data_IF_035483820581
#
_entry.id   IF_035483820581
#
_cell.length_a   1.000
_cell.length_b   1.000
_cell.length_c   1.000
_cell.angle_alpha   90.00
_cell.angle_beta   90.00
_cell.angle_gamma   90.00
#
_symmetry.space_group_name_H-M   'P 1'
#
loop_
_entity.id
_entity.type
_entity.pdbx_description
1 polymer ?
#
# COMPACT_ATOMS: atom_id res chain seq x y z
N UNK A 1 5.99 -6.43 -33.29
CA UNK A 1 6.84 -5.30 -32.62
C UNK A 1 8.27 -5.50 -33.01
N UNK A 2 9.37 -4.99 -32.49
CA UNK A 2 10.53 -5.11 -32.91
C UNK A 2 11.35 -5.25 -31.47
N UNK A 3 12.48 -5.93 -31.21
CA UNK A 3 13.20 -5.95 -30.09
C UNK A 3 14.51 -6.06 -30.57
N UNK A 4 15.43 -4.90 -30.99
CA UNK A 4 17.12 -4.87 -31.32
C UNK A 4 17.08 -5.25 -32.95
N UNK A 5 15.63 -4.80 -33.67
CA UNK A 5 15.70 -5.11 -34.95
C UNK A 5 15.39 -6.63 -35.15
N UNK A 6 15.22 -7.12 -34.19
CA UNK A 6 14.41 -8.72 -34.27
C UNK A 6 12.87 -8.42 -34.24
N UNK A 7 11.93 -9.34 -35.25
CA UNK A 7 10.66 -9.53 -35.38
C UNK A 7 10.19 -10.17 -33.93
N UNK A 8 9.47 -9.57 -33.50
CA UNK A 8 9.13 -10.07 -31.85
C UNK A 8 7.19 -9.99 -32.17
N UNK A 9 6.70 -10.87 -31.79
CA UNK A 9 5.30 -11.85 -32.00
C UNK A 9 5.12 -12.02 -30.00
N UNK A 10 4.35 -11.41 -29.31
CA UNK A 10 3.87 -11.93 -28.26
C UNK A 10 2.48 -11.76 -27.49
N UNK A 11 2.06 -12.03 -26.46
CA UNK A 11 1.66 -12.31 -26.21
C UNK A 11 1.00 -12.56 -24.26
N UNK A 12 0.50 -11.59 -23.53
CA UNK A 12 0.64 -11.92 -21.72
C UNK A 12 -0.70 -12.42 -21.92
N UNK A 13 -0.66 -12.82 -20.60
CA UNK A 13 -2.05 -13.67 -19.69
C UNK A 13 -1.94 -13.16 -18.22
N UNK A 14 -3.38 -12.83 -17.84
CA UNK A 14 -3.15 -12.22 -16.27
C UNK A 14 -4.71 -12.59 -15.65
N UNK A 15 -4.18 -13.04 -14.30
CA UNK A 15 -5.11 -13.77 -13.53
C UNK A 15 -4.57 -13.13 -12.17
N UNK A 16 -5.69 -13.21 -11.09
CA UNK A 16 -5.38 -12.94 -10.42
C UNK A 16 -4.19 -13.75 -9.29
N UNK A 17 -2.72 -13.13 -9.34
CA UNK A 17 -1.47 -14.09 -8.52
C UNK A 17 -1.24 -14.79 -9.62
N UNK A 18 -1.62 -14.91 -10.50
CA UNK A 18 -0.58 -15.69 -11.84
C UNK A 18 -0.61 -14.42 -13.25
N UNK A 19 0.88 -14.68 -14.09
CA UNK A 19 1.00 -13.78 -14.99
C UNK A 19 1.66 -14.77 -15.94
N UNK A 20 1.43 -14.59 -17.26
CA UNK A 20 2.16 -15.41 -18.11
C UNK A 20 2.62 -14.21 -19.42
N UNK A 21 4.00 -14.02 -19.83
CA UNK A 21 4.09 -14.12 -21.30
C UNK A 21 4.54 -14.65 -22.13
N UNK A 22 4.16 -15.06 -23.51
CA UNK A 22 4.68 -15.77 -24.69
C UNK A 22 4.97 -14.71 -25.76
N UNK A 23 6.38 -15.14 -26.32
CA UNK A 23 7.20 -14.05 -26.94
C UNK A 23 7.94 -15.27 -28.18
N UNK A 24 6.99 -14.84 -29.32
CA UNK A 24 8.15 -15.89 -30.52
C UNK A 24 9.25 -14.54 -31.65
N UNK A 25 10.29 -15.02 -32.04
CA UNK A 25 10.93 -14.45 -33.01
C UNK A 25 11.19 -15.67 -34.27
N UNK A 26 9.96 -15.33 -35.20
CA UNK A 26 10.01 -16.27 -36.34
C UNK A 26 11.08 -16.46 -36.76
N UNK A 27 11.84 -15.67 -37.69
CA UNK A 27 13.33 -15.68 -38.37
C UNK A 27 14.23 -16.25 -37.54
N UNK A 28 13.96 -16.26 -36.08
CA UNK A 28 15.40 -16.92 -35.25
C UNK A 28 14.91 -18.49 -34.57
N UNK A 29 14.09 -18.79 -34.74
CA UNK A 29 13.60 -19.85 -34.30
C UNK A 29 13.06 -20.20 -32.81
N UNK A 30 13.17 -19.15 -32.36
CA UNK A 30 13.19 -18.64 -30.82
C UNK A 30 11.90 -18.33 -30.41
N UNK A 31 11.54 -19.46 -29.49
CA UNK A 31 10.18 -19.18 -28.23
C UNK A 31 10.50 -18.79 -27.09
N UNK A 32 10.20 -18.13 -26.08
CA UNK A 32 10.15 -17.67 -24.96
C UNK A 32 9.15 -17.74 -24.46
N UNK A 33 8.78 -18.86 -22.99
CA UNK A 33 7.87 -18.71 -22.27
C UNK A 33 8.09 -18.83 -20.98
N UNK A 34 7.42 -17.14 -20.28
CA UNK A 34 7.62 -16.91 -18.76
C UNK A 34 6.44 -16.74 -18.05
N UNK A 35 6.60 -17.47 -17.01
CA UNK A 35 5.17 -17.25 -15.70
C UNK A 35 5.60 -17.07 -14.65
N UNK A 36 4.82 -15.96 -14.08
CA UNK A 36 4.89 -15.61 -12.34
C UNK A 36 4.05 -15.81 -11.72
N UNK A 37 4.05 -16.33 -10.31
CA UNK A 37 2.85 -16.00 -9.46
C UNK A 37 2.74 -14.75 -8.40
N UNK A 38 3.91 -13.66 -9.01
CA UNK A 38 3.59 -12.36 -8.71
C UNK A 38 2.29 -11.67 -9.17
N UNK A 39 1.46 -11.13 -8.19
CA UNK A 39 0.23 -10.00 -8.80
C UNK A 39 0.63 -9.07 -8.86
N UNK A 40 1.55 -8.40 -8.61
CA UNK A 40 1.69 -6.76 -8.50
C UNK A 40 2.94 -6.54 -9.71
N UNK A 41 4.09 -7.64 -9.68
CA UNK A 41 5.52 -7.55 -10.63
C UNK A 41 5.38 -8.23 -11.35
N UNK A 42 4.69 -9.62 -11.76
CA UNK A 42 5.03 -10.11 -12.08
C UNK A 42 5.36 -9.75 -14.00
N UNK A 43 4.40 -8.77 -14.20
CA UNK A 43 4.41 -8.27 -15.56
C UNK A 43 6.09 -8.03 -15.75
N UNK A 44 6.56 -7.11 -15.15
CA UNK A 44 7.66 -6.40 -15.22
C UNK A 44 9.07 -7.30 -15.30
N UNK A 45 8.80 -8.21 -14.17
CA UNK A 45 9.82 -9.72 -14.08
C UNK A 45 9.87 -10.43 -15.14
N UNK A 46 8.85 -10.54 -15.55
CA UNK A 46 8.48 -11.89 -16.61
C UNK A 46 9.41 -11.18 -18.32
N UNK A 47 9.08 -9.75 -18.41
CA UNK A 47 9.96 -9.09 -19.35
C UNK A 47 11.42 -8.89 -19.01
N UNK A 48 11.78 -8.66 -18.40
CA UNK A 48 13.17 -8.99 -18.32
C UNK A 48 13.63 -10.28 -18.30
N UNK A 49 12.61 -11.46 -17.88
CA UNK A 49 13.54 -12.64 -18.22
C UNK A 49 13.49 -13.24 -19.30
N UNK A 50 12.28 -12.72 -20.14
CA UNK A 50 12.47 -12.62 -21.36
C UNK A 50 13.27 -11.91 -22.41
N UNK A 51 13.62 -11.10 -22.00
CA UNK A 51 14.47 -9.75 -23.06
C UNK A 51 16.13 -10.50 -22.47
N UNK A 52 15.81 -10.34 -21.13
CA UNK A 52 17.43 -11.51 -20.69
C UNK A 52 17.56 -12.52 -21.53
N UNK A 53 16.55 -13.75 -21.59
CA UNK A 53 16.73 -15.05 -22.49
C UNK A 53 17.32 -14.28 -24.08
N UNK A 54 16.77 -13.74 -24.80
CA UNK A 54 16.57 -12.93 -25.91
C UNK A 54 18.17 -12.60 -26.16
N UNK A 55 18.28 -11.46 -25.93
CA UNK A 55 19.74 -11.10 -25.31
C UNK A 55 20.89 -11.91 -25.51
N UNK A 56 20.57 -13.11 -24.73
CA UNK A 56 21.53 -13.79 -24.03
C UNK A 56 22.00 -15.18 -25.79
N UNK A 57 20.86 -15.81 -25.90
CA UNK A 57 20.59 -16.44 -27.36
C UNK A 57 20.57 -16.15 -28.32
N UNK A 58 20.70 -14.92 -28.52
CA UNK A 58 20.97 -13.93 -29.85
C UNK A 58 22.44 -13.16 -30.11
N UNK A 59 22.80 -13.20 -29.38
CA UNK A 59 24.65 -12.55 -28.61
C UNK A 59 24.40 -10.92 -28.61
N UNK A 60 22.63 -10.75 -28.28
CA UNK A 60 22.69 -9.11 -28.36
C UNK A 60 23.45 -8.52 -27.16
N UNK A 61 23.82 -6.78 -27.46
CA UNK A 61 23.87 -6.08 -26.46
C UNK A 61 23.34 -6.61 -25.30
N UNK A 62 23.28 -6.15 -23.66
CA UNK A 62 22.73 -7.10 -22.88
C UNK A 62 21.61 -5.42 -22.63
N UNK A 63 20.92 -5.15 -22.30
CA UNK A 63 19.80 -3.80 -21.93
C UNK A 63 19.93 -4.09 -20.40
N UNK A 64 20.22 -3.53 -18.88
CA UNK A 64 19.84 -3.71 -18.17
C UNK A 64 18.19 -3.24 -17.34
N UNK A 65 17.49 -3.87 -18.32
CA UNK A 65 15.69 -4.51 -18.22
C UNK A 65 15.87 -3.86 -16.61
N UNK A 66 16.58 -4.45 -15.53
CA UNK A 66 16.20 -4.64 -14.25
C UNK A 66 16.12 -2.85 -13.62
N UNK A 67 17.20 -2.69 -13.85
CA UNK A 67 17.34 -0.99 -13.18
C UNK A 67 16.74 -0.20 -13.88
N UNK A 68 15.95 -0.56 -15.20
CA UNK A 68 15.26 0.54 -16.13
C UNK A 68 13.83 0.20 -15.42
N UNK A 69 13.33 -0.86 -15.19
CA UNK A 69 12.01 -1.62 -14.96
C UNK A 69 11.73 -1.11 -13.49
N UNK A 70 12.66 -1.19 -12.74
CA UNK A 70 12.60 -0.85 -11.20
C UNK A 70 12.43 0.45 -10.71
N UNK A 71 13.60 1.14 -11.90
CA UNK A 71 12.81 2.81 -11.95
C UNK A 71 11.63 2.96 -12.38
N UNK A 72 11.05 2.51 -13.26
CA UNK A 72 9.74 3.09 -13.37
C UNK A 72 8.39 2.46 -13.00
N UNK A 73 8.79 1.30 -12.24
CA UNK A 73 7.42 1.08 -11.32
C UNK A 73 7.61 1.72 -9.89
N UNK A 74 9.43 2.30 -9.39
CA UNK A 74 9.10 3.65 -8.44
C UNK A 74 8.48 4.49 -8.64
N UNK A 75 8.48 4.83 -9.81
CA UNK A 75 7.88 6.41 -10.28
C UNK A 75 6.50 6.27 -10.72
N UNK A 76 5.93 5.28 -10.98
CA UNK A 76 5.14 4.52 -11.34
C UNK A 76 3.84 4.68 -10.02
N UNK A 77 4.64 3.70 -8.88
CA UNK A 77 3.97 3.51 -7.85
C UNK A 77 3.97 5.14 -7.08
N UNK A 78 4.86 5.70 -7.09
CA UNK A 78 4.81 7.46 -6.06
C UNK A 78 3.85 8.17 -6.98
N UNK A 79 3.32 7.77 -8.24
CA UNK A 79 2.63 8.78 -9.01
C UNK A 79 1.16 8.14 -8.69
N UNK A 80 0.88 7.25 -8.53
CA UNK A 80 -0.27 6.44 -8.10
C UNK A 80 -0.92 6.66 -7.06
N UNK A 81 0.41 6.82 -5.95
CA UNK A 81 0.44 6.89 -4.64
C UNK A 81 -0.28 8.71 -4.47
N UNK A 82 -0.07 9.47 -5.00
CA UNK A 82 -0.33 11.04 -5.02
C UNK A 82 -1.66 11.38 -5.16
N UNK A 83 -2.03 10.25 -6.53
CA UNK A 83 -3.48 10.42 -7.18
C UNK A 83 -4.41 10.11 -6.06
N UNK A 84 -4.01 8.68 -5.74
CA UNK A 84 -5.31 8.18 -4.70
C UNK A 84 -4.99 8.69 -2.77
N UNK A 85 -4.28 9.08 -2.55
CA UNK A 85 -3.85 9.57 -1.31
C UNK A 85 -3.57 11.32 -0.97
N UNK A 86 -4.82 11.94 -1.72
CA UNK A 86 -4.56 13.47 -1.77
C UNK A 86 -4.04 14.24 -0.70
N UNK A 87 -3.48 15.58 -0.36
CA UNK A 87 -3.49 16.17 0.77
C UNK A 87 -3.78 17.86 0.38
N UNK A 88 -4.93 18.41 1.19
CA UNK A 88 -5.37 19.67 1.07
C UNK A 88 -3.95 20.77 1.66
N UNK A 89 -4.14 22.06 0.65
CA UNK A 89 -2.74 22.56 1.12
C UNK A 89 -2.72 23.35 2.37
N UNK A 90 -4.33 23.39 3.29
CA UNK A 90 -4.02 24.10 4.38
C UNK A 90 -5.22 23.02 5.09
N UNK A 91 -4.39 22.05 5.43
CA UNK A 91 -5.33 21.37 6.91
C UNK A 91 -5.57 21.80 7.95
N UNK A 92 -6.94 21.69 8.84
CA UNK A 92 -7.30 22.38 9.87
C UNK A 92 -6.52 21.15 10.89
N UNK A 93 -5.77 21.81 11.91
CA UNK A 93 -5.20 20.71 12.67
C UNK A 93 -6.44 19.80 13.97
N UNK A 94 -6.06 18.51 13.86
CA UNK A 94 -6.66 17.72 14.71
C UNK A 94 -7.13 18.45 15.92
N UNK A 95 -8.37 17.93 16.36
CA UNK A 95 -9.14 18.45 17.40
C UNK A 95 -8.70 17.69 18.90
N UNK A 96 -7.53 16.76 18.97
CA UNK A 96 -6.92 15.83 19.74
C UNK A 96 -5.99 15.10 19.11
N UNK A 97 -4.96 14.85 19.98
CA UNK A 97 -4.12 14.01 19.92
C UNK A 97 -4.63 12.25 18.69
N UNK A 98 -5.73 11.86 19.46
CA UNK A 98 -6.13 10.77 18.61
C UNK A 98 -5.29 9.00 19.42
N UNK A 99 -3.91 9.53 19.76
CA UNK A 99 -3.57 8.09 20.42
C UNK A 99 -3.80 7.68 21.63
N UNK A 100 -3.72 6.24 21.48
CA UNK A 100 -4.21 5.32 23.04
C UNK A 100 -5.06 4.47 22.13
N UNK A 101 -5.60 3.44 23.30
CA UNK A 101 -6.42 2.14 22.51
C UNK A 101 -7.79 2.51 22.42
N UNK A 102 -8.31 1.49 21.13
CA UNK A 102 -9.39 1.48 20.65
C UNK A 102 -9.85 -0.25 20.20
N UNK A 103 -10.75 -0.50 20.40
CA UNK A 103 -11.42 -1.64 20.46
C UNK A 103 -12.75 -2.20 19.21
N UNK A 104 -12.39 -3.12 18.73
CA UNK A 104 -13.57 -3.46 18.07
C UNK A 104 -13.98 -4.67 18.37
N UNK A 105 -15.43 -5.57 18.22
CA UNK A 105 -15.31 -6.79 19.00
C UNK A 105 -14.97 -7.87 17.60
N UNK A 106 -14.92 -7.72 16.40
CA UNK A 106 -14.48 -8.37 15.80
C UNK A 106 -12.68 -8.50 14.96
N UNK A 107 -12.49 -7.06 15.29
CA UNK A 107 -11.03 -6.97 14.84
C UNK A 107 -10.21 -6.40 15.96
N UNK A 108 -11.05 -7.00 17.40
CA UNK A 108 -9.91 -6.69 18.12
C UNK A 108 -9.77 -5.28 18.89
N UNK A 109 -8.25 -5.04 20.07
CA UNK A 109 -7.50 -4.08 20.29
C UNK A 109 -6.92 -3.52 19.48
N UNK A 110 -6.65 -1.81 19.24
CA UNK A 110 -5.54 -1.75 18.21
C UNK A 110 -5.10 -0.42 19.49
N UNK A 111 -3.77 -0.15 19.28
CA UNK A 111 -2.75 0.99 20.02
C UNK A 111 -2.56 1.58 18.61
N UNK A 112 -3.28 3.11 18.73
CA UNK A 112 -2.45 4.28 18.18
C UNK A 112 -1.74 5.27 18.26
N UNK A 113 -0.54 5.17 17.77
CA UNK A 113 0.82 5.72 18.47
C UNK A 113 1.16 6.96 17.53
N UNK A 114 1.29 7.90 18.00
CA UNK A 114 1.58 9.00 17.12
C UNK A 114 2.65 9.54 17.02
N UNK A 115 2.79 9.62 15.61
CA UNK A 115 4.77 9.58 14.95
C UNK A 115 4.38 10.54 14.07
N UNK A 116 5.67 11.61 13.89
CA UNK A 116 5.80 12.58 12.65
C UNK A 116 5.98 14.23 13.74
N UNK A 117 5.22 15.13 13.47
CA UNK A 117 5.43 16.36 14.27
C UNK A 117 5.27 16.61 15.65
N UNK A 118 4.84 15.54 16.31
CA UNK A 118 4.57 15.27 17.69
C UNK A 118 4.81 13.90 18.43
N UNK A 119 6.02 13.63 19.73
CA UNK A 119 6.46 12.40 19.74
C UNK A 119 5.41 11.82 20.60
N UNK A 120 4.95 10.72 20.72
CA UNK A 120 4.11 9.91 21.46
C UNK A 120 4.51 10.18 22.83
N UNK A 121 3.43 9.98 23.89
CA UNK A 121 3.34 10.31 25.39
C UNK A 121 3.36 8.72 25.94
N UNK A 122 2.93 8.05 25.39
CA UNK A 122 2.40 6.73 25.83
C UNK A 122 3.99 5.90 25.76
N UNK A 123 3.96 5.17 27.33
CA UNK A 123 5.35 4.26 27.32
C UNK A 123 4.96 2.89 26.48
N UNK A 124 4.42 2.67 26.36
CA UNK A 124 3.56 1.71 25.47
C UNK A 124 3.71 1.84 23.82
N UNK A 125 3.40 3.04 23.41
CA UNK A 125 4.11 3.30 21.81
C UNK A 125 5.33 3.83 21.55
N UNK A 126 6.20 4.10 22.81
CA UNK A 126 8.04 4.61 23.06
C UNK A 126 8.53 3.28 21.72
N UNK A 127 8.55 1.91 22.36
CA UNK A 127 9.15 0.98 21.05
C UNK A 127 8.74 1.08 19.97
N UNK A 128 7.63 1.41 19.51
CA UNK A 128 7.15 1.77 18.28
C UNK A 128 7.44 2.78 17.73
N UNK A 129 7.56 3.78 18.36
CA UNK A 129 8.03 4.92 17.19
C UNK A 129 9.15 5.46 17.32
N UNK A 130 10.19 4.91 18.02
CA UNK A 130 11.80 4.53 17.90
C UNK A 130 11.88 3.16 16.36
N UNK A 131 11.57 2.33 16.42
CA UNK A 131 11.64 0.87 15.25
C UNK A 131 10.70 1.77 13.91
N UNK A 132 9.93 2.50 14.10
CA UNK A 132 8.69 2.88 12.71
C UNK A 132 9.46 3.02 11.25
N UNK A 133 10.53 4.21 11.90
CA UNK A 133 11.37 4.90 10.51
C UNK A 133 12.46 3.19 9.93
N UNK A 134 12.84 2.63 10.85
CA UNK A 134 13.99 1.61 10.20
C UNK A 134 12.57 -0.27 10.05
N UNK A 135 11.13 -0.12 10.54
CA UNK A 135 10.78 -1.18 10.17
C UNK A 135 9.90 -0.42 8.95
N UNK A 136 9.45 1.06 9.00
CA UNK A 136 8.77 1.22 7.72
C UNK A 136 9.08 2.43 6.90
N UNK A 137 10.56 1.60 6.34
CA UNK A 137 11.45 3.30 5.98
C UNK A 137 10.71 3.34 4.57
N UNK A 138 11.05 4.44 4.44
CA UNK A 138 10.36 5.75 3.53
C UNK A 138 8.95 6.00 3.66
N UNK A 139 8.15 5.24 4.60
CA UNK A 139 6.65 5.63 4.22
C UNK A 139 6.21 6.54 5.15
N UNK A 140 6.82 6.44 6.28
CA UNK A 140 6.22 7.48 7.14
C UNK A 140 7.06 9.56 6.86
N UNK A 141 6.39 10.03 6.85
CA UNK A 141 6.12 11.52 6.49
C UNK A 141 6.36 11.83 8.05
N UNK A 142 8.04 12.81 8.35
CA UNK A 142 7.93 13.60 9.24
C UNK A 142 6.99 14.67 9.28
N UNK A 143 6.61 15.43 8.42
CA UNK A 143 6.20 16.79 8.14
C UNK A 143 4.67 16.53 8.27
N UNK A 144 4.42 15.35 8.22
CA UNK A 144 2.29 15.01 8.65
C UNK A 144 2.44 14.22 10.17
N UNK A 145 1.51 14.77 11.03
CA UNK A 145 0.80 14.10 11.99
C UNK A 145 0.41 12.88 11.70
N UNK A 146 0.92 12.03 12.00
CA UNK A 146 0.45 10.29 11.57
C UNK A 146 -0.05 9.32 12.96
N UNK A 147 -0.47 8.31 13.11
CA UNK A 147 -1.14 7.37 14.11
C UNK A 147 -0.44 5.91 13.11
N UNK A 148 0.09 5.78 13.60
CA UNK A 148 0.96 4.29 13.30
C UNK A 148 0.48 2.98 14.32
N UNK A 149 -0.04 1.60 14.03
CA UNK A 149 -0.14 0.96 14.53
C UNK A 149 0.19 -0.48 14.63
N UNK A 150 0.87 -1.33 15.12
CA UNK A 150 1.08 -2.72 14.87
C UNK A 150 -0.28 -3.39 14.94
N UNK A 151 -0.33 -3.88 13.43
CA UNK A 151 -1.50 -4.98 13.12
C UNK A 151 -1.36 -6.14 12.66
N UNK A 152 -0.91 -6.96 13.55
CA UNK A 152 -0.68 -8.50 13.14
C UNK A 152 -1.73 -9.37 13.18
N UNK A 153 -2.71 -8.65 11.68
CA UNK A 153 -4.24 -9.67 11.49
C UNK A 153 -3.53 -9.97 9.99
N UNK A 154 -4.67 -10.66 9.69
CA UNK A 154 -5.26 -11.12 8.29
C UNK A 154 -4.35 -9.78 7.20
N UNK A 155 -3.25 -10.11 6.46
CA UNK A 155 -2.91 -9.70 5.53
C UNK A 155 -2.15 -8.52 5.63
N UNK A 156 -1.70 -7.74 6.68
CA UNK A 156 -0.81 -6.61 7.24
C UNK A 156 -0.50 -6.50 8.47
N UNK A 157 0.68 -5.82 8.46
CA UNK A 157 1.51 -6.37 9.61
C UNK A 157 1.42 -4.27 10.39
N UNK A 158 0.84 -3.11 9.67
CA UNK A 158 1.04 -2.14 10.47
C UNK A 158 -0.80 -1.71 10.06
N UNK A 159 -1.20 -0.49 10.48
CA UNK A 159 -1.98 0.20 10.04
C UNK A 159 -1.49 1.73 10.02
N UNK A 160 -1.20 2.64 9.12
CA UNK A 160 -1.10 3.79 9.13
C UNK A 160 -2.21 4.92 8.61
N UNK A 161 -2.68 5.41 9.88
CA UNK A 161 -3.43 6.79 9.74
C UNK A 161 -2.63 8.10 9.42
N UNK A 162 -2.70 8.95 8.32
CA UNK A 162 -2.05 9.82 7.64
C UNK A 162 -2.46 11.28 7.98
N UNK A 163 -2.70 12.00 8.82
CA UNK A 163 -3.81 13.24 8.97
C UNK A 163 -3.82 14.12 7.53
N UNK A 164 -5.38 13.99 7.63
CA UNK A 164 -5.70 14.69 5.90
C UNK A 164 -6.43 16.25 6.26
N UNK A 165 -7.42 16.28 7.50
CA UNK A 165 -8.12 17.50 7.41
C UNK A 165 -9.08 17.62 8.87
N UNK A 166 -8.34 18.52 10.14
CA UNK A 166 -9.51 17.94 11.47
C UNK A 166 -8.73 17.04 11.79
N UNK A 167 -10.45 15.67 11.83
CA UNK A 167 -10.02 14.48 12.40
C UNK A 167 -10.14 13.61 11.65
N UNK A 168 -9.93 13.84 9.98
CA UNK A 168 -10.15 12.88 9.22
C UNK A 168 -8.58 12.61 8.76
N UNK A 169 -8.48 11.39 8.75
CA UNK A 169 -7.04 10.43 8.48
C UNK A 169 -7.39 9.65 7.10
N UNK A 170 -6.13 9.98 6.04
CA UNK A 170 -6.14 9.15 5.12
C UNK A 170 -5.41 7.57 5.76
N UNK A 171 -6.28 6.26 5.79
CA UNK A 171 -6.06 4.96 6.13
C UNK A 171 -5.11 4.64 5.64
N UNK A 172 -4.35 3.73 5.52
CA UNK A 172 -3.17 2.57 4.95
C UNK A 172 -2.88 1.37 5.48
N UNK A 173 -3.35 0.36 4.82
CA UNK A 173 -2.40 -1.29 5.27
C UNK A 173 -1.13 -1.18 4.68
N UNK A 174 -0.41 -1.35 5.84
CA UNK A 174 1.14 -1.86 5.46
C UNK A 174 1.37 -3.24 5.46
N UNK A 175 2.45 -3.76 5.03
CA UNK A 175 3.38 -5.02 4.90
C UNK A 175 4.44 -4.45 5.10
N UNK A 176 5.22 -4.86 6.30
CA UNK A 176 6.64 -4.93 6.31
C UNK A 176 7.33 -6.02 6.80
N UNK A 177 7.75 -6.91 5.68
CA UNK A 177 8.80 -7.82 5.71
C UNK A 177 10.47 -7.60 6.23
N UNK A 178 10.71 -7.82 6.77
CA UNK A 178 12.76 -8.69 6.80
C UNK A 178 13.04 -8.95 5.41
N UNK A 179 14.22 -8.28 4.93
CA UNK A 179 14.91 -8.43 3.96
C UNK A 179 16.67 -8.56 4.37
N UNK A 180 17.22 -9.26 3.14
CA UNK A 180 19.17 -9.52 3.48
C UNK A 180 19.48 -8.00 3.64
N UNK A 181 18.69 -6.67 2.97
CA UNK A 181 18.98 -5.51 3.08
C UNK A 181 18.36 -4.28 4.35
N UNK A 182 17.58 -5.33 5.08
CA UNK A 182 17.23 -4.94 6.02
C UNK A 182 15.37 -4.67 6.33
N UNK A 183 14.63 -3.99 5.92
CA UNK A 183 12.92 -3.94 5.68
C UNK A 183 12.77 -3.22 4.95
N UNK A 184 11.88 -4.31 3.58
CA UNK A 184 10.73 -3.72 2.86
C UNK A 184 9.39 -3.87 3.62
N UNK A 185 8.54 -2.98 2.55
CA UNK A 185 7.43 -2.55 2.68
C UNK A 185 6.67 -2.12 1.50
N UNK A 186 5.56 -2.82 1.66
CA UNK A 186 4.64 -2.34 0.69
C UNK A 186 3.53 -1.63 1.41
N UNK A 187 3.07 -0.74 0.66
CA UNK A 187 1.84 -0.16 1.41
C UNK A 187 0.83 -0.38 0.41
N UNK A 188 -0.61 -0.90 0.88
CA UNK A 188 -1.37 -1.35 -0.25
C UNK A 188 -2.24 -0.44 -0.68
N UNK A 189 -1.68 -0.30 -1.89
CA UNK A 189 -2.66 0.33 -2.66
C UNK A 189 -3.98 -0.19 -2.76
N UNK A 190 -5.02 0.19 -2.46
CA UNK A 190 -6.31 -0.03 -3.04
C UNK A 190 -6.18 1.09 -4.20
N UNK A 191 -7.42 0.47 -5.21
CA UNK A 191 -7.95 1.52 -6.19
C UNK A 191 -9.02 2.68 -5.04
N UNK A 192 -9.35 2.44 -4.32
CA UNK A 192 -10.60 3.21 -3.08
C UNK A 192 -9.43 3.66 -2.08
N UNK A 193 -9.63 5.12 -1.75
CA UNK A 193 -8.75 5.47 -0.79
C UNK A 193 -9.81 5.34 0.44
N UNK A 194 -8.93 4.61 1.68
CA UNK A 194 -9.63 4.50 3.02
C UNK A 194 -9.81 5.94 3.70
N UNK A 195 -10.51 6.02 4.79
CA UNK A 195 -9.98 7.61 5.51
C UNK A 195 -10.67 6.74 6.81
N UNK A 196 -10.28 7.13 7.72
CA UNK A 196 -10.06 6.92 9.51
C UNK A 196 -10.92 8.63 10.11
N UNK A 197 -12.02 8.70 10.42
CA UNK A 197 -12.75 10.11 10.80
C UNK A 197 -13.12 9.51 12.28
N UNK A 198 -12.39 10.42 13.11
CA UNK A 198 -12.27 10.50 14.62
C UNK A 198 -13.36 11.33 15.01
N UNK A 199 -14.10 11.29 16.23
CA UNK A 199 -15.01 12.00 16.95
C UNK A 199 -15.26 11.99 18.18
N UNK A 200 -15.45 12.92 19.11
CA UNK A 200 -16.18 13.12 20.41
C UNK A 200 -17.54 13.01 20.60
N UNK A 201 -18.23 12.44 20.43
CA UNK A 201 -20.07 12.44 21.13
C UNK A 201 -20.35 12.14 22.51
N UNK A 202 -21.61 12.81 23.07
CA UNK A 202 -21.82 12.48 24.27
C UNK A 202 -21.27 11.14 24.66
N UNK A 203 -21.68 10.25 24.11
CA UNK A 203 -21.36 8.80 24.90
C UNK A 203 -20.70 7.99 24.51
N UNK A 204 -19.85 8.41 23.12
CA UNK A 204 -18.98 7.54 22.31
C UNK A 204 -17.73 8.86 21.64
N UNK A 205 -16.86 7.82 22.26
CA UNK A 205 -15.03 8.40 21.56
C UNK A 205 -14.82 7.41 20.43
N UNK A 206 -14.02 7.49 19.40
CA UNK A 206 -13.79 6.37 18.67
C UNK A 206 -13.46 7.16 17.02
N UNK A 207 -13.34 6.05 16.19
CA UNK A 207 -13.44 6.54 15.07
C UNK A 207 -13.84 5.46 13.90
N UNK A 208 -14.57 5.82 12.72
CA UNK A 208 -15.27 5.02 11.86
C UNK A 208 -13.92 4.85 10.72
N UNK A 209 -14.06 3.76 10.17
CA UNK A 209 -13.04 3.47 9.12
C UNK A 209 -14.13 3.15 7.62
N UNK A 210 -14.05 4.15 6.93
CA UNK A 210 -14.91 4.17 5.35
C UNK A 210 -13.62 3.87 4.06
N UNK A 211 -14.77 3.51 3.29
CA UNK A 211 -13.95 3.45 1.34
C UNK A 211 -13.71 1.92 0.94
N UNK A 212 -14.49 0.92 1.43
CA UNK A 212 -14.57 -0.35 1.20
C UNK A 212 -13.26 -1.18 1.46
N UNK A 213 -13.29 -1.01 3.12
CA UNK A 213 -12.37 -1.92 3.83
C UNK A 213 -12.87 -2.82 4.39
N UNK A 214 -14.31 -2.91 4.69
CA UNK A 214 -14.90 -4.07 5.03
C UNK A 214 -14.98 -5.60 3.76
N UNK A 215 -14.78 -4.77 2.59
CA UNK A 215 -14.46 -6.05 1.33
C UNK A 215 -15.92 -6.27 1.25
N UNK A 216 -17.22 -5.64 1.26
CA UNK A 216 -18.60 -6.07 0.71
C UNK A 216 -18.47 -6.58 -0.86
N UNK A 217 -17.88 -5.85 -1.83
CA UNK A 217 -18.00 -6.08 -2.85
C UNK A 217 -19.12 -5.02 -3.67
N UNK A 218 -18.71 -5.38 -5.20
CA UNK A 218 -19.42 -4.75 -5.53
C UNK A 218 -21.07 -4.70 -5.88
N UNK A 219 -21.82 -3.67 -6.09
CA UNK A 219 -23.43 -3.84 -5.62
C UNK A 219 -23.49 -3.64 -4.11
N UNK A 220 -23.15 -3.44 -2.91
CA UNK A 220 -23.53 -3.59 -1.63
C UNK A 220 -23.30 -1.77 -1.75
N UNK A 221 -24.50 -1.00 -0.64
CA UNK A 221 -24.53 -0.18 -0.61
C UNK A 221 -23.54 0.36 0.48
N UNK A 222 -22.70 1.49 0.63
CA UNK A 222 -21.72 1.74 2.08
C UNK A 222 -22.69 2.12 2.80
N UNK A 223 -22.48 2.02 4.40
CA UNK A 223 -23.59 2.38 5.43
C UNK A 223 -23.36 4.15 5.08
N UNK A 224 -24.62 4.35 5.35
CA UNK A 224 -25.31 5.30 5.48
C UNK A 224 -25.93 6.23 6.82
N UNK A 225 -25.95 7.77 6.83
CA UNK A 225 -26.31 7.99 8.22
C UNK A 225 -25.85 9.64 8.42
N UNK A 226 -26.13 9.99 9.35
CA UNK A 226 -25.63 11.31 10.23
C UNK A 226 -24.31 11.55 10.88
N UNK A 227 -24.23 10.28 11.49
CA UNK A 227 -23.12 10.53 12.19
C UNK A 227 -21.83 9.58 11.72
N UNK A 228 -20.50 9.84 12.04
CA UNK A 228 -19.19 8.76 11.95
C UNK A 228 -19.68 7.55 12.37
N UNK A 229 -20.38 7.34 13.29
CA UNK A 229 -20.29 5.70 13.79
C UNK A 229 -21.63 5.02 12.49
N UNK A 230 -22.62 5.16 11.78
CA UNK A 230 -23.43 5.24 11.12
C UNK A 230 -22.62 5.18 9.80
N UNK A 231 -22.08 5.67 9.02
CA UNK A 231 -21.37 5.70 7.44
C UNK A 231 -20.29 4.92 8.00
N UNK A 232 -19.23 4.21 9.04
CA UNK A 232 -18.41 3.73 9.50
C UNK A 232 -18.88 2.37 8.54
N UNK A 233 -17.98 1.86 8.05
CA UNK A 233 -17.75 0.49 7.53
C UNK A 233 -17.44 -0.81 8.91
N UNK A 234 -16.03 0.07 9.65
CA UNK A 234 -15.62 -0.99 10.79
C UNK A 234 -15.48 0.64 11.81
N UNK A 235 -16.18 0.23 13.01
CA UNK A 235 -16.08 1.19 14.12
C UNK A 235 -15.05 0.93 15.38
N UNK A 236 -14.37 1.47 15.61
CA UNK A 236 -13.26 1.54 16.84
C UNK A 236 -13.91 2.08 17.97
N UNK A 237 -14.30 1.90 18.90
CA UNK A 237 -14.43 2.65 20.19
C UNK A 237 -13.26 2.60 20.68
N UNK A 238 -12.71 4.21 21.58
CA UNK A 238 -11.23 4.58 22.93
C UNK A 238 -11.89 3.58 23.97
N UNK A 239 -10.99 3.05 24.32
CA UNK A 239 -10.94 1.76 25.85
C UNK A 239 -10.72 3.29 26.62
#
# INVERSE_FOLDING_TARGET
MTYQGHMLIEHGGSTPGFRTQIARLPFENLGVAVFSNDDIYGDQLMDIVKFGIIDKVLGLEKIDWNSLMKAAAVTNYEQVLSQIIPRPDNPKPPTSRWEGWYKNDAYGEILLCLVGLESSTLPECLQLTNEVYTTLPGVINPSIPSLVAKWNKVWSSHILLEHFDGDLYNASALDSIVTDDGFWVNREARDVLVTAEFVIEEDEIGFGLTGGIWGAGPGVDPPNGDTVRERAEVWFGKL
#
